data_IF_803316333396
#
_entry.id   IF_803316333396
#
_cell.length_a   1.000
_cell.length_b   1.000
_cell.length_c   1.000
_cell.angle_alpha   90.00
_cell.angle_beta   90.00
_cell.angle_gamma   90.00
#
_symmetry.space_group_name_H-M   'P 1'
#
loop_
_entity.id
_entity.type
_entity.pdbx_description
1 polymer ?
#
# COMPACT_ATOMS: atom_id res chain seq x y z
N UNK A 1 46.08 19.20 -45.89
CA UNK A 1 46.70 17.98 -45.55
C UNK A 1 45.68 17.71 -44.32
N UNK A 2 45.06 16.49 -44.37
CA UNK A 2 43.34 16.10 -43.47
C UNK A 2 43.53 16.28 -42.07
N UNK A 3 42.35 16.65 -41.41
CA UNK A 3 41.68 16.61 -40.02
C UNK A 3 40.76 15.27 -40.25
N UNK A 4 40.56 14.66 -39.69
CA UNK A 4 39.98 13.81 -39.34
C UNK A 4 38.29 13.72 -38.53
N UNK A 5 37.54 14.47 -39.05
CA UNK A 5 35.96 14.38 -38.20
C UNK A 5 35.59 13.16 -38.35
N UNK A 6 34.93 12.95 -36.76
CA UNK A 6 34.06 11.83 -36.36
C UNK A 6 32.75 12.35 -36.52
N UNK A 7 31.74 11.50 -37.07
CA UNK A 7 30.24 11.60 -37.12
C UNK A 7 29.96 10.69 -36.59
N UNK A 8 29.21 10.90 -35.23
CA UNK A 8 28.52 9.87 -34.47
C UNK A 8 27.20 10.35 -35.13
N UNK A 9 26.28 9.28 -35.57
CA UNK A 9 24.96 8.89 -36.11
C UNK A 9 23.91 9.14 -35.32
N UNK A 10 23.19 9.56 -34.92
CA UNK A 10 22.37 9.46 -34.32
C UNK A 10 20.87 9.22 -34.52
N UNK A 11 20.88 7.98 -34.27
CA UNK A 11 19.57 7.24 -34.42
C UNK A 11 18.27 7.81 -33.96
N UNK A 12 17.05 8.16 -34.35
CA UNK A 12 16.13 9.41 -33.62
C UNK A 12 14.83 7.87 -33.44
N UNK A 13 15.01 7.91 -32.23
CA UNK A 13 13.63 6.80 -31.24
C UNK A 13 12.93 7.41 -31.76
N UNK A 14 12.08 7.31 -32.41
CA UNK A 14 10.38 7.62 -32.69
C UNK A 14 9.52 6.04 -31.86
N UNK A 15 8.24 6.72 -31.23
CA UNK A 15 7.96 5.38 -30.84
C UNK A 15 7.44 5.03 -29.35
N UNK A 16 7.57 5.94 -28.60
CA UNK A 16 6.91 5.67 -26.72
C UNK A 16 5.59 6.46 -27.09
N UNK A 17 4.44 6.19 -27.54
CA UNK A 17 3.28 6.37 -27.10
C UNK A 17 2.67 4.77 -27.16
N UNK A 18 2.51 5.10 -26.07
CA UNK A 18 1.03 4.10 -25.13
C UNK A 18 1.15 4.07 -23.92
N UNK A 19 1.02 4.79 -23.23
CA UNK A 19 0.55 5.26 -22.22
C UNK A 19 -1.08 3.94 -21.98
N UNK A 20 -1.28 3.42 -20.47
CA UNK A 20 -2.17 2.51 -20.31
C UNK A 20 -3.76 3.28 -20.61
N UNK A 21 -4.43 2.87 -20.98
CA UNK A 21 -5.84 3.56 -21.06
C UNK A 21 -6.72 2.93 -19.65
N UNK A 22 -6.88 4.54 -18.37
CA UNK A 22 -7.26 4.31 -17.37
C UNK A 22 -8.57 3.87 -18.13
N UNK A 23 -9.00 2.87 -17.71
CA UNK A 23 -10.85 2.14 -17.60
C UNK A 23 -11.62 3.30 -16.45
N UNK A 24 -12.59 3.22 -16.93
CA UNK A 24 -13.43 3.99 -16.50
C UNK A 24 -14.17 3.46 -15.53
N UNK A 25 -14.37 3.84 -14.29
CA UNK A 25 -14.43 3.38 -12.66
C UNK A 25 -15.52 3.60 -12.57
N UNK A 26 -16.32 2.22 -12.26
CA UNK A 26 -18.19 2.08 -11.76
C UNK A 26 -18.33 3.07 -10.76
N UNK A 27 -19.25 4.50 -10.69
CA UNK A 27 -20.46 5.18 -9.80
C UNK A 27 -20.44 4.01 -8.82
N UNK A 28 -19.84 4.41 -7.74
CA UNK A 28 -20.28 4.28 -6.62
C UNK A 28 -21.24 4.96 -5.50
N UNK A 29 -22.61 4.51 -5.39
CA UNK A 29 -23.32 5.64 -4.80
C UNK A 29 -22.89 6.99 -3.45
N UNK A 30 -22.52 7.99 -3.74
CA UNK A 30 -22.03 8.82 -3.13
C UNK A 30 -22.70 9.76 -2.09
N UNK A 31 -22.01 9.63 -0.47
CA UNK A 31 -22.02 10.34 0.44
C UNK A 31 -21.63 11.94 -0.03
N UNK A 32 -22.84 12.96 0.12
CA UNK A 32 -22.02 14.26 -0.09
C UNK A 32 -20.44 14.56 -0.01
N UNK A 33 -20.33 15.52 -0.35
CA UNK A 33 -18.76 15.57 -0.25
C UNK A 33 -18.28 16.21 1.39
N UNK A 34 -19.63 17.00 1.71
CA UNK A 34 -19.21 17.87 2.54
C UNK A 34 -19.60 16.69 3.95
N UNK A 35 -20.16 16.08 3.98
CA UNK A 35 -21.03 14.78 4.70
C UNK A 35 -19.38 14.17 5.28
N UNK A 36 -18.93 13.70 4.26
CA UNK A 36 -17.55 12.33 4.14
C UNK A 36 -16.83 13.35 4.78
N UNK A 37 -16.40 14.08 4.32
CA UNK A 37 -15.37 15.09 4.99
C UNK A 37 -15.59 15.58 6.58
N UNK A 38 -16.77 15.86 6.78
CA UNK A 38 -16.92 16.14 8.56
C UNK A 38 -16.78 14.71 9.39
N UNK A 39 -17.37 13.72 8.20
CA UNK A 39 -16.84 12.29 9.47
C UNK A 39 -15.53 11.63 9.61
N UNK A 40 -14.98 12.32 8.04
CA UNK A 40 -13.67 12.21 8.00
C UNK A 40 -12.40 12.84 9.27
N UNK A 41 -12.69 14.23 9.55
CA UNK A 41 -12.50 14.57 10.44
C UNK A 41 -12.69 14.38 11.80
N UNK A 42 -14.22 14.33 12.18
CA UNK A 42 -14.55 13.48 13.46
C UNK A 42 -13.61 12.02 13.84
N UNK A 43 -13.72 11.14 13.12
CA UNK A 43 -12.65 10.02 13.16
C UNK A 43 -11.12 10.18 13.09
N UNK A 44 -11.30 11.00 12.51
CA UNK A 44 -9.49 11.15 12.35
C UNK A 44 -9.39 11.67 13.91
N UNK A 45 -9.94 12.75 14.29
CA UNK A 45 -9.71 13.26 15.75
C UNK A 45 -9.80 12.21 16.80
N UNK A 46 -10.88 11.04 16.89
CA UNK A 46 -11.14 10.50 17.68
C UNK A 46 -10.13 9.17 17.52
N UNK A 47 -9.53 8.94 16.75
CA UNK A 47 -8.02 8.11 16.50
C UNK A 47 -6.93 8.61 17.03
N UNK A 48 -6.78 9.87 16.96
CA UNK A 48 -5.68 10.74 17.26
C UNK A 48 -5.90 10.51 18.91
N UNK A 49 -7.30 10.82 19.32
CA UNK A 49 -7.77 11.12 20.59
C UNK A 49 -6.74 9.61 21.69
N UNK A 50 -7.73 8.74 21.10
CA UNK A 50 -7.23 6.90 21.32
C UNK A 50 -6.24 6.90 21.54
N UNK A 51 -5.40 7.15 20.32
CA UNK A 51 -3.80 6.84 20.51
C UNK A 51 -2.86 8.15 21.42
N UNK A 52 -3.81 8.69 22.26
CA UNK A 52 -2.73 9.68 22.58
C UNK A 52 -1.93 10.24 22.50
N UNK A 53 -2.36 10.93 21.19
CA UNK A 53 -1.49 11.85 20.05
C UNK A 53 -2.36 13.01 19.33
N UNK A 54 -1.25 14.12 19.00
CA UNK A 54 -2.32 15.22 18.30
C UNK A 54 -1.44 14.73 16.67
N UNK A 55 -2.03 14.95 15.94
CA UNK A 55 -1.80 14.82 14.47
C UNK A 55 -2.22 16.54 13.84
N UNK A 56 -1.11 16.84 13.27
CA UNK A 56 -1.04 18.27 12.27
C UNK A 56 0.60 18.12 11.23
N UNK A 57 0.28 18.80 10.57
CA UNK A 57 0.63 19.00 9.51
C UNK A 57 1.85 19.90 10.02
N UNK A 58 3.29 19.86 9.60
CA UNK A 58 4.28 20.33 10.03
C UNK A 58 5.20 21.10 8.31
N UNK A 59 5.82 22.04 9.46
CA UNK A 59 6.79 23.09 8.14
C UNK A 59 7.49 23.64 8.38
N UNK A 60 8.25 23.93 9.94
CA UNK A 60 9.52 24.57 10.03
C UNK A 60 10.49 23.35 9.67
N UNK A 61 11.61 24.40 9.84
CA UNK A 61 13.16 23.25 9.18
C UNK A 61 13.34 22.43 10.42
N UNK A 62 13.18 22.83 12.16
CA UNK A 62 13.03 21.90 13.26
C UNK A 62 12.21 20.68 13.16
N UNK A 63 11.36 20.82 12.75
CA UNK A 63 10.07 20.07 12.37
C UNK A 63 10.44 18.60 11.54
N UNK A 64 10.97 18.81 10.07
CA UNK A 64 11.07 18.76 9.22
C UNK A 64 12.14 17.34 9.45
N UNK A 65 13.22 18.49 9.76
CA UNK A 65 14.68 17.48 10.12
C UNK A 65 14.42 16.49 11.45
N UNK A 66 13.44 16.76 12.18
CA UNK A 66 12.93 15.77 13.44
C UNK A 66 12.21 14.52 13.18
N UNK A 67 11.39 14.75 11.93
CA UNK A 67 10.73 13.81 10.92
C UNK A 67 12.15 12.83 10.06
N UNK A 68 12.62 13.22 9.79
CA UNK A 68 13.91 13.01 8.91
C UNK A 68 14.93 11.78 10.04
N UNK A 69 15.09 12.60 10.53
CA UNK A 69 15.91 11.75 12.05
C UNK A 69 14.52 10.35 12.38
N UNK A 70 13.60 10.55 12.50
CA UNK A 70 12.54 9.72 13.07
C UNK A 70 12.63 8.37 11.79
N UNK A 71 12.23 8.67 10.58
CA UNK A 71 12.88 7.65 9.05
C UNK A 71 13.93 7.10 9.60
N UNK A 72 15.33 7.86 9.42
CA UNK A 72 16.45 7.42 9.66
C UNK A 72 16.45 6.00 10.97
N UNK A 73 16.10 6.48 11.93
CA UNK A 73 15.57 5.49 13.39
C UNK A 73 14.88 4.45 12.89
N UNK A 74 13.81 4.56 11.99
CA UNK A 74 12.97 3.05 11.34
C UNK A 74 13.70 2.64 10.84
N UNK A 75 14.21 2.97 9.33
CA UNK A 75 14.81 2.23 8.38
C UNK A 75 15.99 1.92 8.21
N UNK A 76 16.85 3.15 8.98
CA UNK A 76 18.36 2.72 8.82
C UNK A 76 19.14 2.87 7.53
N UNK A 77 18.47 3.80 6.32
CA UNK A 77 18.72 3.59 5.04
C UNK A 77 20.20 4.08 4.40
N UNK A 78 20.74 4.22 5.73
CA UNK A 78 22.52 4.97 5.47
C UNK A 78 22.01 6.21 4.88
N UNK A 79 23.17 5.97 3.28
CA UNK A 79 23.26 7.06 2.76
C UNK A 79 22.41 7.91 1.64
N UNK A 80 20.94 7.08 2.09
CA UNK A 80 19.80 7.08 1.14
C UNK A 80 18.66 7.24 1.44
N UNK A 81 18.35 8.16 2.16
CA UNK A 81 17.00 8.45 2.59
C UNK A 81 15.97 8.72 1.74
N UNK A 82 14.92 8.03 2.21
CA UNK A 82 13.87 7.78 1.43
C UNK A 82 12.95 9.37 0.92
N UNK A 83 13.31 10.13 2.16
CA UNK A 83 12.46 11.12 1.85
C UNK A 83 13.69 12.47 2.46
N UNK A 84 14.01 13.30 1.90
CA UNK A 84 15.36 14.70 2.92
C UNK A 84 13.95 15.54 3.37
N UNK A 85 15.00 16.75 4.19
CA UNK A 85 13.83 17.87 4.91
C UNK A 85 13.85 18.54 3.57
N UNK A 86 15.15 18.86 2.84
CA UNK A 86 14.64 19.63 1.60
C UNK A 86 13.74 19.38 0.89
N UNK A 87 13.41 18.27 0.46
CA UNK A 87 12.25 17.55 -0.12
C UNK A 87 11.13 17.83 0.62
N UNK A 88 10.66 17.48 2.07
CA UNK A 88 9.93 17.53 2.51
C UNK A 88 8.97 19.43 2.49
N UNK A 89 9.71 19.71 2.53
CA UNK A 89 10.14 21.24 2.63
C UNK A 89 9.56 22.01 1.31
N UNK A 90 10.30 21.26 0.16
CA UNK A 90 9.61 21.62 -1.22
C UNK A 90 8.03 21.01 -1.11
N UNK A 91 7.80 19.35 -0.90
CA UNK A 91 6.37 19.20 -0.98
C UNK A 91 5.32 19.96 -0.32
N UNK A 92 5.92 20.47 1.00
CA UNK A 92 4.88 21.37 2.01
C UNK A 92 4.79 22.85 1.12
N UNK A 93 5.54 23.03 0.68
CA UNK A 93 5.24 24.80 -0.48
C UNK A 93 4.33 24.66 -1.33
N UNK A 94 4.59 23.26 -1.69
CA UNK A 94 3.99 22.81 -3.23
C UNK A 94 2.48 22.84 -2.78
N UNK A 95 1.95 22.23 -1.68
CA UNK A 95 0.50 22.03 -1.26
C UNK A 95 0.48 20.68 -0.98
N UNK A 96 1.26 19.84 -0.69
CA UNK A 96 1.20 18.08 -0.64
C UNK A 96 1.13 18.29 0.89
N UNK A 97 1.07 17.04 1.54
CA UNK A 97 0.53 16.14 2.61
C UNK A 97 1.94 15.72 3.49
N UNK A 98 2.27 16.54 4.44
CA UNK A 98 3.36 16.42 5.20
C UNK A 98 2.68 16.95 6.75
N UNK A 99 2.69 15.26 7.19
CA UNK A 99 2.20 15.79 8.46
C UNK A 99 3.06 14.63 9.30
N UNK A 100 2.91 15.00 11.09
CA UNK A 100 3.41 14.13 12.15
C UNK A 100 2.43 14.21 13.38
N UNK A 101 2.98 13.40 14.08
CA UNK A 101 2.06 12.45 15.41
C UNK A 101 3.10 13.49 16.44
N UNK A 102 2.64 13.82 17.71
CA UNK A 102 3.10 13.82 18.72
C UNK A 102 2.82 13.25 19.16
N UNK A 103 3.28 12.97 20.74
CA UNK A 103 2.98 12.72 21.96
C UNK A 103 3.82 13.67 23.13
N UNK A 104 3.04 14.90 23.72
CA UNK A 104 3.45 15.52 24.44
C UNK A 104 3.59 16.44 23.19
N UNK A 105 5.27 17.09 23.49
CA UNK A 105 5.90 17.78 22.69
C UNK A 105 7.21 16.64 21.87
N UNK A 106 6.72 14.93 21.55
CA UNK A 106 7.65 14.24 21.32
C UNK A 106 7.00 13.69 19.76
N UNK A 107 7.80 13.55 18.75
CA UNK A 107 7.48 13.20 17.75
C UNK A 107 7.79 11.46 17.55
N UNK A 108 6.35 10.94 17.04
CA UNK A 108 6.48 9.79 17.41
C UNK A 108 5.85 8.89 16.25
N UNK A 109 5.36 9.75 15.14
CA UNK A 109 5.10 8.94 13.76
C UNK A 109 5.24 10.32 12.79
N UNK A 110 5.25 10.10 11.47
CA UNK A 110 4.50 11.07 10.43
C UNK A 110 4.73 10.17 9.43
N UNK A 111 4.00 10.98 8.53
CA UNK A 111 3.38 10.67 7.37
C UNK A 111 3.52 11.82 5.97
N UNK A 112 4.06 11.57 4.47
CA UNK A 112 4.28 12.40 3.64
C UNK A 112 3.71 11.79 2.64
N UNK A 113 3.09 12.31 1.66
CA UNK A 113 2.58 12.16 0.28
C UNK A 113 2.37 13.41 -0.32
N UNK A 114 2.22 12.97 -2.05
CA UNK A 114 2.14 13.99 -2.73
C UNK A 114 0.91 13.36 -3.92
N UNK A 115 0.41 14.84 -4.60
CA UNK A 115 -0.83 15.01 -5.41
C UNK A 115 -0.06 13.86 -6.80
N UNK A 116 -0.88 12.53 -7.33
CA UNK A 116 -0.46 11.91 -8.89
C UNK A 116 -1.14 12.95 -9.74
N UNK A 117 -0.04 13.05 -10.90
CA UNK A 117 -0.72 13.27 -12.12
C UNK A 117 -1.96 12.38 -12.78
N UNK A 118 -2.69 12.53 -13.51
CA UNK A 118 -2.75 13.99 -14.38
C UNK A 118 -3.79 14.62 -13.41
N UNK A 119 -4.73 14.18 -12.88
CA UNK A 119 -5.71 15.04 -11.94
C UNK A 119 -5.52 15.07 -10.29
N UNK A 120 -6.00 16.44 -9.80
CA UNK A 120 -5.37 16.86 -8.55
C UNK A 120 -6.66 15.65 -7.88
N UNK A 121 -7.12 15.36 -7.48
CA UNK A 121 -8.14 14.09 -7.03
C UNK A 121 -7.50 12.88 -6.86
N UNK A 122 -6.64 12.32 -6.82
CA UNK A 122 -5.51 11.71 -6.41
C UNK A 122 -4.50 12.02 -5.62
N UNK A 123 -3.26 11.32 -4.62
CA UNK A 123 -2.69 11.53 -3.50
C UNK A 123 -1.98 10.17 -3.70
N UNK A 124 -0.52 9.93 -3.91
CA UNK A 124 0.33 9.13 -3.52
C UNK A 124 0.81 9.25 -1.97
N UNK A 125 0.54 8.41 -1.41
CA UNK A 125 1.60 8.44 -0.48
C UNK A 125 2.48 7.75 0.07
N UNK A 126 3.55 8.51 -0.09
CA UNK A 126 4.92 8.45 -0.28
C UNK A 126 5.51 7.16 0.99
N UNK A 127 5.26 7.60 2.36
CA UNK A 127 6.14 6.89 3.69
C UNK A 127 4.94 7.43 4.62
N UNK A 128 4.93 6.46 5.06
CA UNK A 128 4.38 6.67 6.75
C UNK A 128 4.85 5.55 8.01
N UNK A 129 5.49 6.38 8.74
CA UNK A 129 6.22 5.80 9.85
C UNK A 129 6.06 6.17 11.51
N UNK A 130 6.05 5.04 11.86
CA UNK A 130 5.63 5.40 13.96
C UNK A 130 7.13 4.71 14.61
N UNK A 131 7.73 5.44 15.09
CA UNK A 131 8.27 5.19 16.61
C UNK A 131 8.34 3.92 17.13
N UNK A 132 9.20 2.77 17.21
CA UNK A 132 9.08 1.62 18.12
C UNK A 132 8.51 1.83 19.43
N UNK A 133 8.82 3.13 19.86
CA UNK A 133 8.57 3.47 21.23
C UNK A 133 6.46 3.36 21.33
N UNK A 134 6.03 4.37 19.97
CA UNK A 134 5.06 4.01 20.44
C UNK A 134 3.99 3.22 19.28
N UNK A 135 4.83 1.78 19.22
CA UNK A 135 4.53 1.01 18.66
C UNK A 135 2.66 0.38 19.90
N UNK A 136 1.70 -0.49 19.49
CA UNK A 136 0.78 -0.74 19.89
C UNK A 136 -0.74 0.40 20.07
N UNK A 137 -0.16 1.57 20.04
CA UNK A 137 -0.93 2.71 19.97
C UNK A 137 -2.02 3.15 19.26
N UNK A 138 -1.72 2.09 18.12
CA UNK A 138 -2.72 3.02 16.27
C UNK A 138 -2.20 4.39 15.97
N UNK A 139 -0.98 4.43 16.03
CA UNK A 139 -0.66 5.63 16.17
C UNK A 139 -0.62 6.16 14.37
N UNK A 140 -0.15 5.21 13.88
CA UNK A 140 -0.47 4.77 11.96
C UNK A 140 -1.72 5.07 11.59
N UNK A 141 -2.66 4.16 12.65
CA UNK A 141 -4.49 4.49 12.05
C UNK A 141 -4.75 5.99 12.23
N UNK A 142 -3.98 7.00 13.40
CA UNK A 142 -4.48 8.27 13.57
C UNK A 142 -3.98 9.14 12.05
N UNK A 143 -2.67 8.69 12.05
CA UNK A 143 -1.58 9.33 10.82
C UNK A 143 -2.45 9.18 9.34
N UNK A 144 -3.01 8.23 9.49
CA UNK A 144 -3.80 7.67 8.21
C UNK A 144 -5.64 8.14 7.90
N UNK A 145 -5.83 8.13 8.84
CA UNK A 145 -7.54 8.80 8.99
C UNK A 145 -7.21 10.57 9.20
N UNK A 146 -5.75 11.01 9.70
CA UNK A 146 -5.98 12.46 9.55
C UNK A 146 -5.45 13.02 7.72
N UNK A 147 -4.54 11.92 7.68
CA UNK A 147 -4.35 11.96 5.80
C UNK A 147 -5.24 11.65 4.73
N UNK A 148 -6.69 10.99 5.21
CA UNK A 148 -7.93 10.87 4.67
C UNK A 148 -8.39 12.51 4.85
N UNK A 149 -9.28 12.42 6.10
CA UNK A 149 -9.71 13.96 6.13
C UNK A 149 -8.78 14.59 5.50
N UNK A 150 -7.67 15.40 5.60
CA UNK A 150 -7.07 16.13 4.97
C UNK A 150 -6.84 16.20 3.36
N UNK A 151 -6.99 14.74 2.53
CA UNK A 151 -7.14 14.34 1.50
C UNK A 151 -8.53 14.95 0.90
N UNK A 152 -9.72 14.56 1.66
CA UNK A 152 -11.07 15.16 1.03
C UNK A 152 -11.05 16.43 0.85
N UNK A 153 -10.62 17.08 2.07
CA UNK A 153 -10.82 18.56 2.27
C UNK A 153 -10.04 19.21 0.88
N UNK A 154 -8.89 18.64 0.15
CA UNK A 154 -8.13 18.91 -1.03
C UNK A 154 -9.03 18.61 -2.66
N UNK A 155 -9.96 17.75 -2.47
CA UNK A 155 -10.94 17.29 -3.31
C UNK A 155 -10.07 16.26 -3.66
N UNK A 156 -9.45 15.74 -2.66
CA UNK A 156 -8.73 14.10 -2.97
C UNK A 156 -10.25 12.88 -2.99
N UNK A 157 -10.29 12.37 -3.69
CA UNK A 157 -10.81 10.86 -3.71
C UNK A 157 -10.56 9.48 -3.56
N UNK A 158 -8.96 9.50 -4.01
CA UNK A 158 -8.22 8.73 -3.60
C UNK A 158 -6.80 8.78 -3.53
N UNK A 159 -6.14 7.65 -2.39
CA UNK A 159 -5.14 8.11 -1.90
C UNK A 159 -4.11 6.46 -2.18
N UNK A 160 -3.47 6.55 -3.09
CA UNK A 160 -2.76 5.32 -4.05
C UNK A 160 -1.23 5.17 -2.89
N UNK A 161 -0.70 4.19 -2.48
CA UNK A 161 0.54 3.28 -2.34
C UNK A 161 0.89 2.04 -2.16
N UNK A 162 2.00 1.50 -2.14
CA UNK A 162 2.67 0.05 -2.15
C UNK A 162 2.97 -0.25 -1.07
N UNK A 163 2.88 -1.76 -0.66
CA UNK A 163 3.21 -2.18 0.59
C UNK A 163 4.03 -3.72 -0.07
N UNK A 164 4.80 -4.42 0.81
CA UNK A 164 5.45 -5.67 0.78
C UNK A 164 4.20 -6.75 1.29
N UNK A 165 4.22 -7.49 0.03
CA UNK A 165 2.51 -8.33 0.19
C UNK A 165 2.95 -9.75 1.20
N UNK A 166 4.05 -9.59 1.41
CA UNK A 166 4.53 -10.63 2.37
C UNK A 166 4.38 -10.48 3.93
N UNK A 167 4.37 -8.97 4.29
CA UNK A 167 4.84 -8.20 5.20
C UNK A 167 3.11 -8.42 5.71
N UNK A 168 2.36 -9.61 6.60
CA UNK A 168 1.07 -9.87 6.88
C UNK A 168 0.31 -8.48 7.71
N UNK A 169 1.06 -7.93 8.24
CA UNK A 169 0.71 -6.48 9.56
C UNK A 169 0.41 -5.74 8.23
N UNK A 170 1.09 -5.69 7.51
CA UNK A 170 1.15 -4.62 6.93
C UNK A 170 -0.28 -4.40 5.86
N UNK A 171 -0.77 -5.76 5.38
CA UNK A 171 -1.39 -6.33 4.66
C UNK A 171 -3.35 -6.39 5.32
N UNK A 172 -3.12 -6.89 7.00
CA UNK A 172 -4.00 -6.33 7.52
C UNK A 172 -4.04 -5.15 7.98
N UNK A 173 -3.01 -3.66 8.06
CA UNK A 173 -3.41 -2.78 8.26
C UNK A 173 -4.01 -2.07 6.81
N UNK A 174 -3.41 -2.38 5.78
CA UNK A 174 -3.58 -1.74 4.27
C UNK A 174 -5.54 -1.88 4.15
N UNK A 175 -5.91 -3.59 4.49
CA UNK A 175 -6.76 -4.19 3.88
C UNK A 175 -8.28 -3.77 4.96
N UNK A 176 -7.76 -4.53 5.95
CA UNK A 176 -8.57 -4.59 7.07
C UNK A 176 -9.14 -3.23 7.73
N UNK A 177 -7.73 -2.64 8.39
CA UNK A 177 -7.98 -1.18 9.22
C UNK A 177 -8.24 -0.28 8.67
N UNK A 178 -7.75 0.22 7.34
CA UNK A 178 -7.91 1.25 5.98
C UNK A 178 -9.32 1.00 4.88
N UNK A 179 -9.30 -0.46 4.71
CA UNK A 179 -10.46 -0.25 4.12
C UNK A 179 -10.00 -0.27 2.31
N UNK A 180 -8.04 0.06 2.37
CA UNK A 180 -7.75 -0.23 0.91
C UNK A 180 -8.09 -1.26 0.36
N UNK A 181 -7.97 -1.45 -1.25
CA UNK A 181 -8.52 -1.90 -2.05
C UNK A 181 -6.81 -2.73 -2.95
N UNK A 182 -6.42 -3.88 -3.02
CA UNK A 182 -5.17 -4.29 -3.91
C UNK A 182 -5.76 -3.93 -5.18
N UNK A 183 -5.18 -3.43 -6.61
CA UNK A 183 -5.05 -2.97 -7.50
C UNK A 183 -4.49 -3.81 -8.59
N UNK A 184 -3.10 -3.94 -8.08
CA UNK A 184 -2.05 -3.99 -8.99
C UNK A 184 -0.70 -4.94 -8.38
N UNK A 185 -0.18 -6.26 -8.10
CA UNK A 185 0.72 -6.79 -8.18
C UNK A 185 2.22 -6.30 -9.10
N UNK A 186 3.29 -5.57 -8.36
CA UNK A 186 4.30 -5.12 -8.94
C UNK A 186 5.50 -5.38 -8.72
N UNK A 187 6.03 -6.56 -9.43
CA UNK A 187 7.85 -7.31 -9.08
C UNK A 187 8.93 -6.76 -9.23
N UNK A 188 9.56 -6.61 -8.38
CA UNK A 188 10.17 -6.26 -7.68
C UNK A 188 10.34 -4.38 -8.20
N UNK A 189 9.65 -4.06 -7.90
CA UNK A 189 9.03 -2.61 -7.82
C UNK A 189 10.13 -1.33 -7.99
N UNK A 190 11.16 -2.21 -6.49
CA UNK A 190 11.90 -0.75 -6.40
C UNK A 190 13.63 -0.99 -6.64
N UNK A 191 13.69 -2.25 -7.48
CA UNK A 191 15.30 -2.76 -7.73
C UNK A 191 15.40 -3.26 -5.97
N UNK A 192 17.24 -3.16 -6.24
CA UNK A 192 17.52 -3.11 -4.78
C UNK A 192 17.78 -2.39 -3.90
N UNK A 193 16.96 -2.38 -2.73
CA UNK A 193 16.82 -1.89 -1.90
C UNK A 193 17.88 -2.01 -0.41
N UNK A 194 18.81 -1.13 -0.47
CA UNK A 194 20.05 -1.17 0.92
C UNK A 194 19.22 -0.53 2.12
N UNK A 195 18.01 -1.43 2.59
CA UNK A 195 17.45 -1.12 3.79
C UNK A 195 17.76 -2.41 5.07
N UNK A 196 17.42 -1.88 5.83
CA UNK A 196 17.76 -3.08 6.93
C UNK A 196 16.44 -3.99 6.87
N UNK A 197 15.21 -3.69 6.47
CA UNK A 197 13.95 -4.18 6.34
C UNK A 197 13.40 -5.38 5.45
N UNK A 198 14.58 -4.72 3.89
CA UNK A 198 13.76 -5.24 2.50
C UNK A 198 15.31 -6.31 2.56
N UNK A 199 16.18 -6.31 3.16
CA UNK A 199 17.38 -7.11 2.76
C UNK A 199 17.91 -7.16 1.29
N UNK A 200 18.86 -8.58 0.58
CA UNK A 200 19.02 -8.79 -0.50
C UNK A 200 17.83 -9.28 -1.55
N UNK A 201 16.38 -9.15 -1.10
CA UNK A 201 15.46 -9.67 -1.16
C UNK A 201 14.70 -8.69 -2.75
N UNK A 202 13.89 -9.37 -3.50
CA UNK A 202 13.12 -8.58 -4.78
C UNK A 202 12.36 -7.95 -4.06
N UNK A 203 11.67 -6.56 -4.27
CA UNK A 203 10.93 -5.86 -3.99
C UNK A 203 9.48 -5.74 -4.75
N UNK A 204 8.99 -6.78 -4.57
CA UNK A 204 7.24 -6.88 -4.69
C UNK A 204 6.68 -5.97 -3.97
N UNK A 205 5.74 -5.36 -4.64
CA UNK A 205 4.78 -4.30 -3.93
C UNK A 205 3.70 -4.52 -4.33
N UNK A 206 2.36 -4.99 -3.51
CA UNK A 206 1.18 -4.74 -4.02
C UNK A 206 0.45 -3.18 -3.99
N UNK A 207 0.05 -2.66 -5.09
CA UNK A 207 -0.26 -1.32 -5.21
C UNK A 207 -1.57 -1.22 -4.50
N UNK A 208 -1.93 -0.53 -3.66
CA UNK A 208 -3.54 -0.19 -3.07
C UNK A 208 -3.73 1.21 -3.44
N UNK A 209 -5.33 1.20 -3.34
CA UNK A 209 -6.08 2.50 -3.61
C UNK A 209 -6.65 2.26 -2.86
N UNK A 210 -7.11 3.63 -1.66
CA UNK A 210 -7.74 4.12 -0.43
C UNK A 210 -9.01 4.69 -1.32
N UNK A 211 -10.15 4.61 -1.48
CA UNK A 211 -10.72 5.09 -1.82
C UNK A 211 -11.69 5.58 -0.87
N UNK A 212 -12.03 7.04 -0.39
CA UNK A 212 -11.68 7.87 1.07
C UNK A 212 -13.02 8.01 1.24
N UNK A 213 -14.49 7.97 0.29
CA UNK A 213 -15.87 7.79 0.38
C UNK A 213 -16.55 6.37 0.26
N UNK A 214 -15.60 5.42 0.36
CA UNK A 214 -15.82 4.36 0.12
C UNK A 214 -16.66 3.47 1.32
N UNK A 215 -17.35 2.82 1.24
CA UNK A 215 -18.55 1.99 2.55
C UNK A 215 -17.37 1.41 3.14
N UNK A 216 -16.02 0.50 2.61
CA UNK A 216 -15.45 -0.04 2.99
C UNK A 216 -14.42 0.97 4.07
N UNK A 217 -14.05 1.67 3.62
CA UNK A 217 -12.95 3.30 4.44
C UNK A 217 -13.85 3.46 5.49
N UNK A 218 -14.95 3.75 5.31
CA UNK A 218 -16.03 4.49 6.05
C UNK A 218 -15.94 3.68 7.33
N UNK A 219 -16.52 2.73 7.38
CA UNK A 219 -16.61 1.62 7.95
C UNK A 219 -15.33 1.26 9.04
N UNK A 220 -14.02 0.79 8.19
CA UNK A 220 -12.63 0.42 8.41
C UNK A 220 -12.50 1.77 9.36
N UNK A 221 -12.57 3.14 8.89
CA UNK A 221 -12.81 4.34 10.23
C UNK A 221 -12.77 4.26 11.35
N UNK A 222 -13.83 3.84 11.08
CA UNK A 222 -15.04 3.81 12.31
C UNK A 222 -14.73 2.61 13.41
N UNK A 223 -13.86 1.68 12.93
CA UNK A 223 -13.31 0.50 13.86
C UNK A 223 -14.25 -1.12 13.60
N UNK A 224 -15.11 -0.72 12.47
CA UNK A 224 -16.16 -1.38 12.10
C UNK A 224 -15.53 -2.50 10.90
N UNK A 225 -14.05 -2.60 10.94
CA UNK A 225 -13.85 -3.37 9.66
C UNK A 225 -15.07 -4.74 9.48
N UNK A 226 -14.76 -5.21 8.16
CA UNK A 226 -15.78 -6.81 7.65
C UNK A 226 -14.72 -7.87 8.02
N UNK A 227 -14.06 -8.35 8.88
CA UNK A 227 -13.03 -9.00 8.56
C UNK A 227 -13.24 -10.34 7.86
N UNK A 228 -12.46 -10.96 7.51
CA UNK A 228 -13.05 -12.54 6.57
C UNK A 228 -12.54 -13.37 7.85
N UNK A 229 -13.33 -14.98 7.99
CA UNK A 229 -13.22 -15.97 8.62
C UNK A 229 -12.13 -16.73 7.32
N UNK A 230 -11.11 -17.19 7.12
CA UNK A 230 -10.11 -18.28 6.65
C UNK A 230 -10.55 -19.36 7.42
N UNK A 231 -10.88 -19.66 8.69
CA UNK A 231 -10.75 -20.86 9.18
C UNK A 231 -12.12 -21.39 9.13
N UNK A 232 -13.33 -20.72 9.14
CA UNK A 232 -14.55 -21.40 8.57
C UNK A 232 -14.58 -21.59 6.79
N UNK A 233 -13.52 -20.60 5.93
CA UNK A 233 -13.79 -20.66 4.66
C UNK A 233 -13.23 -21.92 4.14
N UNK A 234 -12.13 -22.61 5.14
CA UNK A 234 -11.11 -23.79 4.69
C UNK A 234 -12.11 -25.24 5.08
N UNK A 235 -12.81 -24.79 6.17
CA UNK A 235 -13.99 -26.07 6.93
C UNK A 235 -15.23 -25.81 5.66
N UNK A 236 -14.98 -25.00 5.21
CA UNK A 236 -16.25 -25.30 3.66
C UNK A 236 -15.34 -25.52 2.59
N UNK A 237 -14.54 -26.13 2.61
CA UNK A 237 -13.51 -26.74 1.46
C UNK A 237 -13.00 -25.22 0.72
N UNK A 238 -12.67 -24.65 0.31
CA UNK A 238 -12.37 -23.08 0.21
C UNK A 238 -11.05 -23.64 -0.28
N UNK A 239 -10.53 -23.25 -1.67
CA UNK A 239 -9.63 -23.87 -2.57
C UNK A 239 -8.24 -23.12 -1.70
N UNK A 240 -7.21 -23.64 -1.57
CA UNK A 240 -5.88 -23.19 -0.99
C UNK A 240 -5.08 -23.43 -2.54
N UNK A 241 -5.16 -21.58 -2.36
CA UNK A 241 -3.60 -22.12 -3.70
C UNK A 241 -2.06 -21.80 -3.31
N UNK A 242 -1.89 -20.51 -1.99
CA UNK A 242 -0.73 -21.48 -1.35
C UNK A 242 -0.73 -21.32 0.12
N UNK A 243 -0.07 -22.76 0.66
CA UNK A 243 0.26 -22.62 2.25
C UNK A 243 1.52 -22.65 2.68
N UNK A 244 0.97 -22.63 4.07
CA UNK A 244 2.38 -22.49 4.95
C UNK A 244 2.65 -24.04 5.76
N UNK A 245 3.54 -24.70 5.08
CA UNK A 245 3.93 -26.04 5.91
C UNK A 245 4.36 -26.30 6.96
N UNK A 246 4.42 -27.33 8.10
CA UNK A 246 4.69 -27.08 9.15
C UNK A 246 6.47 -26.85 9.53
N UNK A 247 7.29 -26.97 8.59
CA UNK A 247 8.28 -26.37 8.40
C UNK A 247 8.76 -24.64 8.01
N UNK A 248 7.19 -23.92 7.77
CA UNK A 248 7.25 -22.80 7.24
C UNK A 248 7.88 -22.00 6.11
N UNK A 249 7.66 -23.20 4.90
CA UNK A 249 7.88 -22.79 3.55
C UNK A 249 6.91 -23.07 2.91
N UNK A 250 6.75 -21.87 1.79
CA UNK A 250 5.44 -22.20 0.91
C UNK A 250 5.21 -23.42 0.16
N UNK A 251 4.01 -24.10 0.19
CA UNK A 251 2.98 -25.01 -0.77
C UNK A 251 2.15 -23.83 -1.36
N UNK A 252 2.72 -24.66 -2.52
CA UNK A 252 1.61 -24.11 -3.64
C UNK A 252 0.83 -25.38 -4.15
N UNK A 253 -0.53 -24.90 -4.06
CA UNK A 253 -1.67 -25.81 -4.09
C UNK A 253 -2.08 -26.02 -5.64
N UNK A 254 -3.79 -26.18 -5.50
CA UNK A 254 -4.42 -25.78 -7.02
C UNK A 254 -5.35 -24.14 -6.71
N UNK A 255 -5.25 -23.01 -8.23
CA UNK A 255 -5.84 -22.65 -8.74
C UNK A 255 -6.82 -22.02 -8.85
N UNK A 256 -7.66 -23.58 -8.86
CA UNK A 256 -9.10 -23.95 -9.37
C UNK A 256 -10.37 -23.78 -8.43
N UNK A 257 -10.54 -22.55 -8.71
CA UNK A 257 -11.76 -21.84 -7.39
C UNK A 257 -11.91 -21.12 -7.71
N UNK A 258 -13.47 -20.38 -7.46
CA UNK A 258 -13.64 -18.86 -7.64
C UNK A 258 -13.20 -18.45 -6.27
N UNK A 259 -12.84 -19.12 -5.19
CA UNK A 259 -12.50 -18.37 -4.07
C UNK A 259 -11.23 -19.17 -3.91
N UNK A 260 -9.92 -18.39 -3.73
CA UNK A 260 -8.75 -18.69 -3.42
C UNK A 260 -8.14 -18.33 -2.08
N UNK A 261 -7.36 -19.28 -1.32
CA UNK A 261 -7.02 -18.30 0.12
C UNK A 261 -5.44 -18.74 -0.59
N UNK A 262 -5.30 -17.37 0.10
CA UNK A 262 -3.24 -17.53 0.02
C UNK A 262 -2.42 -17.27 1.28
N UNK A 263 -1.33 -17.76 1.72
CA UNK A 263 -1.35 -17.57 2.89
C UNK A 263 0.36 -16.76 2.90
N UNK A 264 0.36 -16.34 3.82
CA UNK A 264 1.96 -15.39 3.65
C UNK A 264 2.86 -15.93 4.97
N UNK A 265 4.52 -15.78 5.02
CA UNK A 265 5.09 -16.35 6.72
C UNK A 265 4.15 -15.63 7.35
N UNK A 266 4.37 -15.91 8.71
CA UNK A 266 3.71 -15.41 9.81
C UNK A 266 4.78 -14.24 10.08
N UNK A 267 6.23 -13.78 10.02
CA UNK A 267 7.34 -12.83 10.13
C UNK A 267 8.30 -12.80 8.71
N UNK A 268 7.65 -12.32 7.71
CA UNK A 268 8.73 -12.29 6.82
C UNK A 268 10.15 -11.91 7.31
N UNK A 269 10.35 -10.50 7.65
CA UNK A 269 11.05 -9.92 8.33
C UNK A 269 12.16 -10.75 9.19
N UNK A 270 11.68 -11.40 10.59
CA UNK A 270 12.49 -12.66 10.88
C UNK A 270 12.92 -13.74 9.67
N UNK A 271 12.03 -14.08 8.65
CA UNK A 271 12.70 -14.84 8.21
C UNK A 271 13.51 -14.94 7.13
N UNK A 272 13.63 -13.19 6.64
CA UNK A 272 15.11 -12.71 5.64
C UNK A 272 16.12 -13.13 6.31
N UNK A 273 15.91 -12.70 8.14
CA UNK A 273 17.04 -12.64 8.68
C UNK A 273 17.82 -14.18 8.84
N UNK A 274 16.71 -15.10 8.63
CA UNK A 274 17.06 -16.28 9.80
C UNK A 274 17.02 -17.12 8.12
N UNK A 275 17.13 -17.15 7.17
CA UNK A 275 16.80 -18.20 6.09
C UNK A 275 17.04 -17.01 5.01
N UNK A 276 17.41 -16.97 4.43
CA UNK A 276 17.18 -15.49 3.10
C UNK A 276 16.98 -16.62 1.94
N UNK A 277 16.90 -17.94 1.64
CA UNK A 277 16.86 -19.03 0.67
C UNK A 277 15.44 -19.24 0.85
N UNK A 278 14.98 -19.16 2.59
CA UNK A 278 13.26 -19.51 2.41
C UNK A 278 12.44 -18.41 2.20
N UNK A 279 13.15 -16.84 2.74
CA UNK A 279 12.56 -15.44 2.04
C UNK A 279 12.21 -15.35 0.94
N UNK A 280 13.01 -15.99 -0.13
CA UNK A 280 12.94 -16.26 -1.56
C UNK A 280 11.99 -16.75 -2.27
N UNK A 281 11.92 -18.16 -1.53
CA UNK A 281 11.35 -19.37 -1.84
C UNK A 281 9.65 -18.60 -1.86
N UNK A 282 9.60 -18.15 -0.93
CA UNK A 282 8.07 -17.77 -0.43
C UNK A 282 7.69 -15.92 -1.35
N UNK A 283 8.61 -15.32 -1.75
CA UNK A 283 8.52 -14.24 -2.75
C UNK A 283 8.21 -14.23 -4.09
N UNK A 284 8.55 -15.84 -4.61
CA UNK A 284 8.89 -16.53 -5.73
C UNK A 284 7.50 -17.40 -5.60
N UNK A 285 6.73 -17.65 -4.64
CA UNK A 285 5.61 -18.41 -4.93
C UNK A 285 4.57 -17.51 -4.52
N UNK A 286 4.79 -16.76 -3.85
CA UNK A 286 3.15 -15.85 -3.99
C UNK A 286 3.22 -15.12 -5.06
N UNK A 287 4.65 -14.44 -5.97
CA UNK A 287 4.31 -13.84 -7.17
C UNK A 287 3.78 -14.53 -8.30
N UNK A 288 3.78 -15.78 -8.09
CA UNK A 288 3.57 -16.57 -9.31
C UNK A 288 1.96 -17.51 -9.28
N UNK A 289 1.62 -16.64 -7.57
CA UNK A 289 0.28 -17.20 -7.21
C UNK A 289 -0.62 -15.80 -7.31
N UNK A 290 -0.16 -15.12 -5.92
CA UNK A 290 -1.26 -13.83 -6.09
C UNK A 290 -0.98 -12.70 -7.44
N UNK A 291 0.27 -13.03 -7.82
CA UNK A 291 0.82 -11.75 -8.94
C UNK A 291 -0.24 -12.51 -10.05
N UNK A 292 -0.17 -13.50 -10.57
CA UNK A 292 -0.85 -14.36 -11.59
C UNK A 292 -2.22 -14.05 -11.39
N UNK A 293 -2.79 -14.48 -10.27
CA UNK A 293 -4.47 -14.29 -10.06
C UNK A 293 -4.75 -12.50 -10.35
N UNK A 294 -4.04 -12.04 -9.61
CA UNK A 294 -4.24 -10.35 -9.88
C UNK A 294 -4.06 -10.00 -11.24
N UNK A 295 -3.21 -10.97 -12.04
CA UNK A 295 -3.25 -10.44 -13.85
C UNK A 295 -4.29 -11.08 -14.17
N UNK A 296 -4.75 -12.29 -14.17
CA UNK A 296 -5.92 -12.74 -14.38
C UNK A 296 -7.44 -11.97 -13.92
N UNK A 297 -7.23 -10.57 -13.65
CA UNK A 297 -8.31 -10.12 -13.05
C UNK A 297 -9.11 -10.63 -12.41
N UNK A 298 -8.77 -11.33 -11.41
CA UNK A 298 -9.37 -11.84 -9.98
C UNK A 298 -9.00 -10.56 -8.93
N UNK A 299 -9.28 -10.39 -7.66
CA UNK A 299 -9.14 -8.85 -6.80
C UNK A 299 -9.12 -9.78 -5.17
N UNK A 300 -8.61 -8.91 -4.36
CA UNK A 300 -7.96 -9.19 -2.90
C UNK A 300 -9.90 -8.99 -2.34
N UNK A 301 -10.46 -9.81 -1.86
CA UNK A 301 -11.79 -9.75 -1.22
C UNK A 301 -11.68 -9.29 0.18
N UNK A 302 -10.54 -9.81 0.76
CA UNK A 302 -10.15 -9.56 1.72
C UNK A 302 -8.87 -10.34 2.59
N UNK A 303 -8.51 -9.64 3.96
CA UNK A 303 -7.06 -10.36 4.50
C UNK A 303 -7.51 -10.76 5.96
N UNK A 304 -6.82 -12.09 6.54
CA UNK A 304 -7.42 -12.54 7.12
C UNK A 304 -6.32 -12.23 8.91
N UNK A 305 -6.43 -12.40 10.09
CA UNK A 305 -5.21 -12.07 11.00
C UNK A 305 -4.40 -12.88 11.27
N UNK A 306 -4.77 -14.27 10.38
CA UNK A 306 -3.46 -15.67 10.41
C UNK A 306 -2.74 -15.45 9.46
N UNK A 307 -3.17 -14.47 8.46
CA UNK A 307 -1.74 -13.98 7.46
C UNK A 307 -2.00 -14.67 6.08
N UNK A 308 -3.46 -14.07 6.19
CA UNK A 308 -4.35 -15.31 4.70
C UNK A 308 -5.15 -13.96 4.16
N UNK A 309 -4.36 -14.32 2.35
CA UNK A 309 -5.55 -12.90 1.62
C UNK A 309 -6.69 -13.76 1.52
N UNK A 310 -7.78 -13.83 1.06
CA UNK A 310 -8.32 -14.26 0.03
C UNK A 310 -9.14 -13.14 -1.29
N UNK A 311 -8.81 -14.65 -2.52
CA UNK A 311 -9.04 -13.86 -3.57
C UNK A 311 -10.06 -14.25 -3.53
N UNK A 312 -10.92 -13.87 -5.11
CA UNK A 312 -12.33 -14.54 -5.59
C UNK A 312 -11.71 -14.13 -7.37
N UNK A 313 -11.96 -14.94 -7.81
CA UNK A 313 -11.77 -14.74 -9.37
C UNK A 313 -13.13 -13.87 -9.84
N UNK A 314 -13.27 -12.82 -10.82
CA UNK A 314 -13.92 -11.94 -11.15
C UNK A 314 -15.07 -13.26 -12.35
N UNK A 315 -16.48 -12.36 -12.03
CA UNK A 315 -17.40 -13.53 -12.96
C UNK A 315 -16.78 -13.17 -14.23
N UNK A 316 -16.66 -14.35 -14.46
CA UNK A 316 -16.88 -14.07 -15.95
C UNK A 316 -18.07 -13.27 -16.57
N UNK A 317 -18.62 -11.97 -16.88
CA UNK A 317 -19.43 -12.04 -17.38
C UNK A 317 -19.89 -12.65 -18.69
N UNK A 318 -20.72 -13.58 -18.51
CA UNK A 318 -21.44 -14.23 -20.13
C UNK A 318 -20.71 -13.40 -21.30
N UNK A 319 -19.90 -13.92 -22.18
CA UNK A 319 -19.66 -13.69 -22.82
C UNK A 319 -20.95 -13.92 -24.03
N UNK A 320 -21.96 -13.38 -24.22
CA UNK A 320 -23.58 -13.54 -24.78
C UNK A 320 -23.10 -12.42 -25.53
N UNK A 321 -23.03 -12.84 -26.66
CA UNK A 321 -23.83 -12.56 -27.85
C UNK A 321 -23.76 -13.33 -29.06
N UNK A 322 -24.08 -14.53 -29.34
CA UNK A 322 -24.55 -15.36 -30.50
C UNK A 322 -25.19 -14.30 -31.19
N UNK A 323 -24.38 -13.77 -32.30
CA UNK A 323 -24.84 -13.71 -33.95
C UNK A 323 -25.60 -14.85 -34.54
N UNK A 324 -26.68 -15.00 -34.59
CA UNK A 324 -27.77 -15.73 -35.72
C UNK A 324 -27.69 -13.99 -36.46
N UNK A 325 -27.43 -14.13 -37.62
CA UNK A 325 -28.19 -14.03 -38.85
C UNK A 325 -27.15 -14.99 -40.74
#
# INVERSE_FOLDING_TARGET
MTGAEHVIRMKRMTDLDDAPTVTARPALPSVPADAALADAIRVADAAARASGVRVRQVGSLAELDAVDRLFEAIWQPGKHPPVTTELMRAFGKAGNYVAAAFDGETLVGACVGFFAAPSHDALHSHIAGVSPDARARSVGFALKLHQRAWALAHGVSVVGWTFDPLVGRNAYFNLVKLGARPVEYLPNFYGPMRDALNSDDDTDRLLVHWHLTSPAARRAGEGRPAPVDVGTMRRQGVVTALAVSEGGEPVVGSLDGDTLLVAVPADVEALRAASPAVARRWRQALRDTLGVLLADGAHVAGFDRAGWYVVRRGSAAASGEGTAS
#
